data_IF_118228845067
#
_entry.id   IF_118228845067
#
_cell.length_a   1.000
_cell.length_b   1.000
_cell.length_c   1.000
_cell.angle_alpha   90.00
_cell.angle_beta   90.00
_cell.angle_gamma   90.00
#
_symmetry.space_group_name_H-M   'P 1'
#
loop_
_entity.id
_entity.type
_entity.pdbx_description
1 polymer ?
#
# COMPACT_ATOMS: atom_id res chain seq x y z
N UNK A 1 -1.98 -10.73 -13.06
CA UNK A 1 -1.80 -11.43 -11.85
C UNK A 1 -0.66 -10.85 -10.59
N UNK A 2 -0.92 -10.46 -9.56
CA UNK A 2 -0.38 -9.14 -8.89
C UNK A 2 1.02 -10.63 -8.07
N UNK A 3 2.22 -9.99 -8.05
CA UNK A 3 2.94 -10.93 -7.44
C UNK A 3 2.77 -11.08 -6.09
N UNK A 4 2.52 -12.24 -5.38
CA UNK A 4 1.98 -12.84 -4.11
C UNK A 4 3.61 -11.29 -2.98
N UNK A 5 4.68 -11.50 -3.56
CA UNK A 5 5.65 -10.48 -2.57
C UNK A 5 5.45 -9.03 -2.72
N UNK A 6 4.37 -8.94 -4.05
CA UNK A 6 4.21 -7.18 -3.60
C UNK A 6 3.30 -7.08 -2.67
N UNK A 7 1.79 -7.76 -2.86
CA UNK A 7 0.86 -7.82 -1.47
C UNK A 7 1.39 -7.65 -0.44
N UNK A 8 2.38 -8.52 0.34
CA UNK A 8 3.01 -8.90 1.33
C UNK A 8 3.87 -7.55 1.74
N UNK A 9 4.73 -7.17 0.59
CA UNK A 9 5.63 -5.83 1.17
C UNK A 9 4.30 -4.71 1.57
N UNK A 10 3.26 -4.36 0.80
CA UNK A 10 2.74 -3.63 0.95
C UNK A 10 1.86 -3.81 2.08
N UNK A 11 1.29 -4.95 2.71
CA UNK A 11 0.70 -5.21 4.00
C UNK A 11 1.62 -4.85 5.01
N UNK A 12 2.96 -5.42 4.74
CA UNK A 12 4.16 -4.95 5.83
C UNK A 12 4.32 -2.94 5.92
N UNK A 13 4.09 -2.76 4.74
CA UNK A 13 4.37 -1.19 4.56
C UNK A 13 3.85 -0.21 5.05
N UNK A 14 2.37 -0.65 4.93
CA UNK A 14 1.18 -0.37 5.33
C UNK A 14 1.07 -0.44 6.93
N UNK A 15 1.36 -0.92 7.57
CA UNK A 15 1.44 -1.57 9.16
C UNK A 15 2.44 -0.75 9.81
N UNK A 16 3.81 -0.11 8.86
CA UNK A 16 4.83 0.22 9.24
C UNK A 16 4.63 1.80 9.09
N UNK A 17 3.55 1.92 8.32
CA UNK A 17 3.12 3.39 8.09
C UNK A 17 1.58 3.18 9.09
N UNK A 18 0.99 3.29 9.43
CA UNK A 18 0.05 2.77 11.11
C UNK A 18 0.92 2.89 12.02
N UNK A 19 1.72 2.04 12.05
CA UNK A 19 2.99 2.02 13.25
C UNK A 19 3.35 3.29 13.47
N UNK A 20 3.68 4.06 12.62
CA UNK A 20 4.82 5.25 12.60
C UNK A 20 4.36 6.43 12.82
N UNK A 21 3.97 6.52 14.76
CA UNK A 21 3.28 7.87 14.84
C UNK A 21 3.42 8.83 15.15
N UNK A 22 4.98 9.44 14.66
CA UNK A 22 5.52 10.61 13.95
C UNK A 22 5.31 11.03 12.56
N UNK A 23 4.49 9.72 11.91
CA UNK A 23 4.63 10.03 10.61
C UNK A 23 3.40 11.23 10.09
N UNK A 24 3.53 12.15 9.64
CA UNK A 24 2.63 13.36 9.14
C UNK A 24 3.00 12.89 8.05
N UNK A 25 2.88 12.10 7.14
CA UNK A 25 2.56 11.65 5.37
C UNK A 25 1.43 12.16 5.22
N UNK A 26 0.74 12.56 3.97
CA UNK A 26 -0.50 12.57 3.16
C UNK A 26 -0.52 11.10 3.38
N UNK A 27 0.21 10.51 2.92
CA UNK A 27 0.32 9.00 2.29
C UNK A 27 -0.46 8.00 3.52
N UNK A 28 0.11 8.33 5.07
CA UNK A 28 -0.67 7.91 6.06
C UNK A 28 -1.86 8.15 6.55
N UNK A 29 -1.95 9.57 6.29
CA UNK A 29 -3.57 10.06 6.31
C UNK A 29 -4.54 9.70 5.49
N UNK A 30 -4.22 9.44 4.69
CA UNK A 30 -5.14 8.92 3.38
C UNK A 30 -5.33 7.84 3.10
N UNK A 31 -4.03 6.51 3.16
CA UNK A 31 -4.32 5.44 2.93
C UNK A 31 -4.93 4.84 4.31
N UNK A 32 -6.22 4.82 4.27
CA UNK A 32 -7.26 3.56 4.75
C UNK A 32 -7.25 2.42 4.81
N UNK A 33 -7.24 1.67 5.50
CA UNK A 33 -7.80 -0.04 5.15
C UNK A 33 -8.72 -0.17 3.96
N UNK A 34 -9.21 0.79 3.63
CA UNK A 34 -10.22 0.24 2.42
C UNK A 34 -9.33 0.93 0.95
N UNK A 35 -8.89 2.22 1.38
CA UNK A 35 -7.86 2.43 0.09
C UNK A 35 -7.18 1.53 -0.52
N UNK A 36 -6.37 1.12 0.79
CA UNK A 36 -5.71 -0.20 0.65
C UNK A 36 -5.95 -1.16 -0.05
N UNK A 37 -7.03 -1.53 0.26
CA UNK A 37 -7.35 -3.32 -0.18
C UNK A 37 -8.30 -2.73 -1.79
N UNK A 38 -8.94 -1.90 -1.61
CA UNK A 38 -9.17 -1.19 -3.34
C UNK A 38 -8.26 -1.18 -4.25
N UNK A 39 -7.07 -1.09 -3.78
CA UNK A 39 -6.14 -0.44 -4.79
C UNK A 39 -4.09 -1.58 -4.59
N UNK A 40 -4.63 -2.59 -3.66
CA UNK A 40 -3.38 -3.48 -3.55
C UNK A 40 -3.70 -4.57 -4.83
N UNK A 41 -4.60 -4.77 -5.42
CA UNK A 41 -4.84 -5.81 -6.37
C UNK A 41 -5.58 -5.46 -8.45
N UNK A 42 -4.62 -3.67 -7.87
CA UNK A 42 -5.18 -3.16 -9.07
C UNK A 42 -3.49 -2.64 -9.61
N UNK A 43 -3.34 -3.14 -10.95
CA UNK A 43 -1.91 -3.24 -11.49
C UNK A 43 -2.28 -2.08 -13.14
N UNK A 44 -1.12 -1.58 -12.71
CA UNK A 44 -1.10 -0.61 -14.08
C UNK A 44 -1.07 -1.09 -15.66
N UNK A 45 -1.51 -0.90 -16.74
CA UNK A 45 -1.19 -1.13 -18.07
C UNK A 45 0.58 -1.46 -18.00
N UNK A 46 1.74 -0.69 -17.43
CA UNK A 46 2.75 -0.85 -17.35
C UNK A 46 3.72 -1.50 -16.32
N UNK A 47 2.73 -2.46 -15.17
CA UNK A 47 3.31 -3.45 -14.37
C UNK A 47 3.03 -2.80 -13.10
N UNK A 48 3.16 -0.94 -13.17
CA UNK A 48 3.45 -0.47 -11.95
C UNK A 48 2.24 -0.68 -10.86
N UNK A 49 2.20 -1.34 -9.36
CA UNK A 49 1.34 -1.54 -8.57
C UNK A 49 1.25 -1.00 -7.57
N UNK A 50 0.26 -0.77 -6.41
CA UNK A 50 0.74 0.19 -5.13
C UNK A 50 1.77 0.30 -4.42
N UNK A 51 2.41 -0.74 -4.64
CA UNK A 51 4.04 -0.54 -3.89
C UNK A 51 5.00 0.34 -4.66
N UNK A 52 4.71 0.58 -6.30
CA UNK A 52 5.70 1.42 -6.89
C UNK A 52 5.16 2.75 -6.76
#
# INVERSE_FOLDING_TARGET
MGDQATLDKLEAGFQKLQAATDCKSLLKKYLTNEVFDACKDKNTALGATLLD
#
